data_IF_022589800772
#
_entry.id   IF_022589800772
#
_cell.length_a   1.000
_cell.length_b   1.000
_cell.length_c   1.000
_cell.angle_alpha   90.00
_cell.angle_beta   90.00
_cell.angle_gamma   90.00
#
_symmetry.space_group_name_H-M   'P 1'
#
loop_
_entity.id
_entity.type
_entity.pdbx_description
1 polymer ?
#
# COMPACT_ATOMS: atom_id res chain seq x y z
N UNK A 1 12.84 -22.58 13.91
CA UNK A 1 13.09 -22.84 11.97
C UNK A 1 11.61 -23.51 11.49
N UNK A 2 11.44 -24.96 12.43
CA UNK A 2 10.32 -25.63 11.41
C UNK A 2 8.64 -24.69 11.46
N UNK A 3 8.58 -24.26 12.68
CA UNK A 3 7.29 -23.51 13.30
C UNK A 3 6.86 -22.03 12.53
N UNK A 4 7.99 -21.60 11.92
CA UNK A 4 8.08 -20.61 11.20
C UNK A 4 7.54 -20.89 9.53
N UNK A 5 7.49 -21.65 9.15
CA UNK A 5 7.24 -22.48 7.60
C UNK A 5 5.93 -22.82 7.47
N UNK A 6 5.75 -23.23 8.87
CA UNK A 6 4.22 -23.73 9.26
C UNK A 6 3.05 -22.51 8.97
N UNK A 7 3.58 -21.55 10.14
CA UNK A 7 2.80 -20.54 10.12
C UNK A 7 2.73 -19.49 8.52
N UNK A 8 4.13 -19.49 8.08
CA UNK A 8 4.01 -19.18 6.66
C UNK A 8 2.73 -19.49 5.94
N UNK A 9 3.36 -20.87 5.14
CA UNK A 9 2.64 -21.83 4.72
C UNK A 9 0.78 -21.67 5.13
N UNK A 10 0.26 -21.70 6.12
CA UNK A 10 -1.32 -21.53 6.23
C UNK A 10 -1.17 -19.99 5.89
N UNK A 11 -0.62 -19.09 6.30
CA UNK A 11 -0.90 -17.93 5.77
C UNK A 11 -1.07 -17.50 4.43
N UNK A 12 -0.22 -18.27 3.46
CA UNK A 12 0.03 -18.32 1.91
C UNK A 12 -1.06 -19.47 1.41
N UNK A 13 -1.89 -20.28 1.60
CA UNK A 13 -3.05 -20.86 1.53
C UNK A 13 -4.57 -20.05 1.76
N UNK A 14 -4.37 -19.49 2.88
CA UNK A 14 -5.25 -18.29 3.07
C UNK A 14 -5.57 -17.24 2.14
N UNK A 15 -4.20 -16.93 2.10
CA UNK A 15 -4.06 -16.17 0.68
C UNK A 15 -4.40 -16.25 -0.39
N UNK A 16 -3.98 -17.79 -0.81
CA UNK A 16 -4.79 -18.24 -2.91
C UNK A 16 -5.84 -18.88 -2.43
N UNK A 17 -6.94 -18.57 -1.08
CA UNK A 17 -8.29 -19.03 -1.56
C UNK A 17 -9.04 -17.70 -1.04
N UNK A 18 -8.66 -16.32 -0.35
CA UNK A 18 -9.35 -14.92 -0.10
C UNK A 18 -8.77 -14.29 -1.47
N UNK A 19 -7.49 -14.38 -2.07
CA UNK A 19 -6.91 -13.18 -2.66
C UNK A 19 -6.90 -13.57 -4.14
N UNK A 20 -6.45 -15.08 -4.61
CA UNK A 20 -6.22 -15.92 -5.24
C UNK A 20 -5.59 -14.79 -6.25
N UNK A 21 -5.39 -14.40 -7.61
CA UNK A 21 -4.37 -13.71 -8.46
C UNK A 21 -4.00 -12.20 -8.06
N UNK A 22 -4.47 -11.54 -6.74
CA UNK A 22 -4.40 -10.25 -6.44
C UNK A 22 -4.03 -10.13 -5.26
N UNK A 23 -2.80 -10.81 -5.09
CA UNK A 23 -2.25 -10.41 -3.68
C UNK A 23 -2.01 -9.24 -2.76
N UNK A 24 -2.73 -9.39 -1.24
CA UNK A 24 -2.48 -8.41 -0.56
C UNK A 24 -1.33 -8.53 0.47
N UNK A 25 -0.52 -7.43 0.88
CA UNK A 25 0.69 -7.44 1.53
C UNK A 25 0.19 -8.07 2.75
N UNK A 26 1.61 -7.88 3.79
CA UNK A 26 1.19 -9.53 5.12
C UNK A 26 0.68 -8.18 5.55
N UNK A 27 1.26 -6.91 5.55
CA UNK A 27 0.38 -5.75 6.81
C UNK A 27 -0.96 -5.12 6.73
N UNK A 28 -1.85 -5.55 5.37
CA UNK A 28 -2.78 -5.25 5.14
C UNK A 28 -3.92 -6.52 5.74
N UNK A 29 -3.09 -7.64 5.53
CA UNK A 29 -4.03 -8.58 5.63
C UNK A 29 -5.23 -8.98 6.90
N UNK A 30 -4.85 -8.46 7.70
CA UNK A 30 -5.45 -7.99 9.22
C UNK A 30 -6.96 -7.32 8.65
N UNK A 31 -6.76 -6.16 8.01
CA UNK A 31 -8.14 -5.57 6.90
C UNK A 31 -8.99 -6.60 6.84
N UNK A 32 -8.68 -8.43 6.67
CA UNK A 32 -9.58 -9.24 5.68
C UNK A 32 -9.67 -10.21 6.61
N UNK A 33 -9.41 -10.37 7.84
CA UNK A 33 -9.68 -11.56 9.10
C UNK A 33 -11.14 -12.19 8.75
N UNK A 34 -11.92 -11.25 8.18
CA UNK A 34 -13.47 -11.66 8.11
C UNK A 34 -13.36 -12.08 6.42
N UNK A 35 -12.66 -12.12 5.63
CA UNK A 35 -13.18 -12.47 4.32
C UNK A 35 -12.24 -10.99 3.35
N UNK A 36 -12.77 -11.62 2.11
CA UNK A 36 -12.76 -10.32 0.82
C UNK A 36 -13.33 -8.84 1.07
N UNK A 37 -12.53 -8.14 2.03
CA UNK A 37 -13.17 -6.98 2.14
C UNK A 37 -12.43 -5.67 1.19
N UNK A 38 -12.78 -5.68 -0.25
CA UNK A 38 -12.27 -4.94 -0.98
C UNK A 38 -12.59 -3.44 -1.06
N UNK A 39 -13.76 -3.59 -1.12
CA UNK A 39 -14.60 -2.16 -0.50
C UNK A 39 -13.93 -1.13 0.30
N UNK A 40 -13.37 -1.77 1.27
CA UNK A 40 -12.51 -0.82 2.29
C UNK A 40 -10.86 0.02 1.73
N UNK A 41 -10.42 -0.59 0.31
CA UNK A 41 -9.62 0.20 -0.25
C UNK A 41 -10.41 1.03 -1.12
N UNK A 42 -11.15 -0.28 -2.21
CA UNK A 42 -11.14 0.21 -3.34
C UNK A 42 -13.10 1.47 -3.30
N UNK A 43 -13.55 0.77 -2.20
CA UNK A 43 -15.18 1.86 -2.17
C UNK A 43 -15.88 0.72 -2.57
N UNK A 44 -15.76 -0.12 -3.71
CA UNK A 44 -16.73 -1.48 -4.18
C UNK A 44 -16.01 -2.79 -4.05
N UNK A 45 -17.54 -3.28 -3.90
CA UNK A 45 -16.71 -5.21 -3.64
C UNK A 45 -16.24 -5.98 -5.08
N UNK A 46 -16.00 -5.48 -6.26
CA UNK A 46 -15.49 -5.85 -7.36
C UNK A 46 -14.75 -4.51 -8.18
N UNK A 47 -13.71 -4.35 -7.43
CA UNK A 47 -13.19 -3.10 -8.20
C UNK A 47 -12.44 -3.55 -9.64
N UNK A 48 -12.06 -2.42 -10.27
CA UNK A 48 -11.26 -2.65 -11.86
C UNK A 48 -10.62 -1.54 -12.05
N UNK A 49 -10.17 -0.66 -10.52
CA UNK A 49 -9.85 0.45 -11.19
C UNK A 49 -8.84 1.00 -9.53
N UNK A 50 -7.66 1.21 -9.77
CA UNK A 50 -6.70 2.01 -8.26
C UNK A 50 -7.72 2.21 -7.06
N UNK A 51 -7.54 2.39 -5.95
CA UNK A 51 -8.18 2.95 -4.93
C UNK A 51 -8.28 4.55 -4.88
N UNK A 52 -9.01 5.25 -3.98
CA UNK A 52 -9.03 6.94 -4.21
C UNK A 52 -8.19 7.20 -2.49
N UNK A 53 -7.26 7.65 -2.79
CA UNK A 53 -6.63 8.33 -1.75
C UNK A 53 -6.95 8.56 -0.64
N UNK A 54 -8.49 9.16 -0.30
CA UNK A 54 -9.40 9.30 0.49
C UNK A 54 -9.56 7.83 0.98
N UNK A 55 -9.87 6.95 0.25
CA UNK A 55 -10.05 5.54 1.48
C UNK A 55 -8.38 5.42 2.12
N UNK A 56 -7.49 5.24 1.68
CA UNK A 56 -6.15 5.37 2.08
C UNK A 56 -5.89 6.34 3.77
N UNK A 57 -6.66 7.53 3.52
CA UNK A 57 -6.55 8.32 4.61
C UNK A 57 -7.43 7.96 5.74
N UNK A 58 -8.28 7.35 5.48
CA UNK A 58 -9.62 7.01 6.44
C UNK A 58 -8.52 5.80 7.69
N UNK A 59 -7.31 5.63 7.12
CA UNK A 59 -7.04 4.70 8.34
C UNK A 59 -5.32 5.43 8.07
N UNK A 60 -4.61 6.12 7.36
CA UNK A 60 -3.29 6.14 7.62
C UNK A 60 -2.67 7.96 7.98
N UNK A 61 -4.38 8.55 7.75
CA UNK A 61 -3.91 9.84 8.15
C UNK A 61 -4.06 10.68 6.72
N UNK A 62 -4.17 12.27 6.66
CA UNK A 62 -4.23 12.67 5.38
C UNK A 62 -3.15 12.61 4.69
N UNK A 63 -3.03 12.98 3.80
CA UNK A 63 -1.78 13.24 2.88
C UNK A 63 -0.46 14.47 3.58
N UNK A 64 -1.36 15.32 4.36
CA UNK A 64 -0.34 17.05 5.26
C UNK A 64 0.03 15.70 6.29
N UNK A 65 -0.66 14.64 7.10
CA UNK A 65 -0.11 14.42 8.66
C UNK A 65 1.22 13.25 8.20
N UNK A 66 0.71 12.23 6.31
CA UNK A 66 1.57 11.35 5.84
C UNK A 66 3.14 12.32 5.74
N UNK A 67 3.17 13.63 4.94
CA UNK A 67 4.02 14.87 5.03
C UNK A 67 4.58 14.71 5.99
N UNK A 68 4.30 15.27 6.79
CA UNK A 68 4.75 15.24 8.68
C UNK A 68 5.26 14.42 8.83
N UNK A 69 4.78 13.07 8.90
CA UNK A 69 5.66 12.04 9.10
C UNK A 69 6.56 11.42 8.61
N UNK A 70 7.17 11.87 7.26
CA UNK A 70 8.27 11.75 7.22
C UNK A 70 9.26 12.96 6.40
N UNK A 71 8.94 14.53 7.53
CA UNK A 71 9.62 15.49 7.31
C UNK A 71 10.62 15.48 7.69
N UNK A 72 11.52 14.10 7.97
CA UNK A 72 12.97 13.69 8.05
C UNK A 72 13.55 13.38 7.08
N UNK A 73 12.89 12.83 5.90
CA UNK A 73 13.51 12.42 4.87
C UNK A 73 13.43 13.80 3.47
N UNK A 74 14.76 13.20 2.87
CA UNK A 74 15.29 14.52 2.23
C UNK A 74 15.74 14.06 0.71
N UNK A 75 15.25 14.36 -0.02
CA UNK A 75 13.93 15.28 0.04
C UNK A 75 12.56 14.49 0.15
N UNK A 76 11.45 15.23 1.02
CA UNK A 76 10.05 14.46 1.89
C UNK A 76 9.47 13.63 0.38
N UNK A 77 9.61 12.71 0.45
CA UNK A 77 8.73 11.59 -0.98
C UNK A 77 7.58 12.28 -0.96
N UNK A 78 6.78 12.80 0.01
CA UNK A 78 4.94 12.81 0.36
C UNK A 78 5.31 14.49 0.15
N UNK A 79 5.78 15.06 0.01
CA UNK A 79 5.69 16.50 0.23
C UNK A 79 6.78 16.99 -0.83
N UNK A 80 6.36 16.88 -1.99
CA UNK A 80 7.35 16.89 -3.55
C UNK A 80 7.36 18.44 -4.04
N UNK A 81 8.04 19.00 -4.48
CA UNK A 81 8.43 20.25 -5.43
C UNK A 81 7.54 20.79 -6.23
N UNK A 82 7.13 18.90 -6.82
CA UNK A 82 6.28 19.04 -8.35
C UNK A 82 4.48 19.09 -8.08
N UNK A 83 4.69 18.12 -6.75
CA UNK A 83 3.26 17.95 -6.53
C UNK A 83 2.51 18.06 -5.14
N UNK A 84 3.26 18.87 -4.38
CA UNK A 84 3.33 19.01 -2.83
C UNK A 84 2.80 17.66 -2.22
N UNK A 85 1.71 17.40 -1.58
CA UNK A 85 1.20 16.73 -0.93
C UNK A 85 -0.39 16.17 -1.55
N UNK A 86 -0.07 16.34 -3.02
CA UNK A 86 -1.17 16.04 -3.34
C UNK A 86 -1.05 14.93 -4.60
N UNK A 87 0.01 13.68 -4.95
CA UNK A 87 0.50 12.73 -5.80
C UNK A 87 -0.67 11.66 -4.95
N UNK A 88 -1.35 11.13 -5.80
CA UNK A 88 -2.28 9.78 -5.68
C UNK A 88 -1.28 8.76 -4.93
N UNK A 89 -2.01 8.12 -3.54
CA UNK A 89 -0.71 7.31 -3.02
C UNK A 89 -0.78 5.97 -3.76
N UNK A 90 -1.47 5.56 -4.42
CA UNK A 90 -1.42 4.46 -5.14
C UNK A 90 -0.31 4.51 -6.30
N UNK A 91 0.32 5.86 -7.00
CA UNK A 91 1.30 6.00 -8.01
C UNK A 91 2.55 4.96 -7.34
N UNK A 92 2.75 5.31 -6.17
CA UNK A 92 3.84 4.53 -5.87
C UNK A 92 3.93 3.48 -4.54
N UNK A 93 2.33 3.32 -3.93
CA UNK A 93 1.91 2.39 -2.98
C UNK A 93 1.29 1.08 -3.72
N UNK A 94 1.73 0.02 -4.31
CA UNK A 94 0.86 -1.24 -5.28
C UNK A 94 0.25 -2.14 -3.84
N UNK A 95 -0.76 -2.24 -3.54
CA UNK A 95 -0.75 -3.29 -2.90
C UNK A 95 -0.83 -4.80 -3.74
N UNK A 96 -1.55 -4.98 -4.80
CA UNK A 96 -1.42 -6.06 -6.02
C UNK A 96 -0.21 -6.54 -6.50
N UNK A 97 0.95 -6.00 -6.21
CA UNK A 97 1.87 -5.27 -7.02
C UNK A 97 3.62 -5.45 -6.25
N UNK A 98 4.15 -5.22 -7.32
CA UNK A 98 5.73 -4.59 -6.05
C UNK A 98 5.36 -2.69 -5.75
N UNK A 99 5.40 -2.16 -5.12
CA UNK A 99 5.68 -0.88 -4.97
C UNK A 99 6.64 -0.17 -5.72
N UNK A 100 6.67 0.91 -6.13
CA UNK A 100 8.00 1.85 -6.91
C UNK A 100 7.91 2.83 -6.57
N UNK A 101 9.23 3.55 -6.56
CA UNK A 101 9.41 4.86 -6.19
C UNK A 101 9.21 5.76 -7.24
N UNK A 102 8.06 6.17 -7.63
CA UNK A 102 7.31 7.53 -8.97
C UNK A 102 8.63 7.95 -9.46
N UNK A 103 9.32 8.68 -8.43
CA UNK A 103 10.41 9.91 -8.73
C UNK A 103 11.47 9.51 -9.39
N UNK A 104 11.99 8.35 -9.05
CA UNK A 104 13.07 7.34 -9.62
C UNK A 104 13.10 7.20 -11.16
N UNK A 105 11.83 7.86 -11.58
CA UNK A 105 11.72 8.03 -13.18
C UNK A 105 13.00 9.32 -13.94
N UNK A 106 12.95 10.22 -12.72
CA UNK A 106 13.41 11.42 -13.08
C UNK A 106 14.83 11.86 -12.79
N UNK A 107 14.81 10.89 -11.23
CA UNK A 107 15.80 11.35 -10.07
C UNK A 107 16.50 10.16 -9.75
N UNK A 108 17.45 10.07 -8.76
CA UNK A 108 18.67 8.74 -8.48
C UNK A 108 18.34 8.47 -6.96
N UNK A 109 17.24 8.49 -6.24
CA UNK A 109 17.07 8.64 -5.07
C UNK A 109 16.98 6.87 -4.37
N UNK A 110 17.33 6.74 -3.49
CA UNK A 110 17.61 5.33 -2.42
C UNK A 110 16.00 5.19 -1.95
N UNK A 111 15.26 5.29 -2.10
CA UNK A 111 13.97 5.14 -1.22
C UNK A 111 13.23 4.01 -1.21
N UNK A 112 12.58 3.39 -0.73
CA UNK A 112 12.15 1.73 -0.72
C UNK A 112 10.73 2.38 0.24
N UNK A 113 10.05 2.30 -1.16
CA UNK A 113 8.38 2.12 -0.89
C UNK A 113 7.76 0.76 0.05
N UNK A 114 6.90 0.77 1.01
CA UNK A 114 6.49 -0.38 1.15
C UNK A 114 5.68 -1.27 0.26
#
# INVERSE_FOLDING_TARGET
MEQHKTKQYTIDIIDDVVFGKLPVKSYHKKVHQNGANCELCHGVKAPNAAPDTRNCANCHGTPADVAKCTEKLEPNPHDSPHWGTELPCDTCHREHGKSEFYCKNCHHFDYQVP
#
